data_IF_180074573529
#
_entry.id   IF_180074573529
#
_cell.length_a   1.000
_cell.length_b   1.000
_cell.length_c   1.000
_cell.angle_alpha   90.00
_cell.angle_beta   90.00
_cell.angle_gamma   90.00
#
_symmetry.space_group_name_H-M   'P 1'
#
loop_
_entity.id
_entity.type
_entity.pdbx_description
1 polymer ?
#
# COMPACT_ATOMS: atom_id res chain seq x y z
N UNK A 1 -1.60 -31.49 -13.03
CA UNK A 1 -1.52 -30.17 -13.34
C UNK A 1 -1.48 -28.99 -11.82
N UNK A 2 -0.39 -29.01 -10.87
CA UNK A 2 -0.71 -28.74 -9.58
C UNK A 2 -0.90 -27.32 -9.81
N UNK A 3 -2.09 -27.03 -9.11
CA UNK A 3 -2.46 -25.41 -9.45
C UNK A 3 -1.52 -24.69 -8.56
N UNK A 4 -1.36 -23.77 -8.85
CA UNK A 4 -0.17 -23.00 -8.43
C UNK A 4 -1.53 -22.07 -7.30
N UNK A 5 -0.96 -22.40 -5.66
CA UNK A 5 -1.82 -21.78 -4.82
C UNK A 5 -0.96 -20.70 -4.12
N UNK A 6 -1.52 -19.44 -5.24
CA UNK A 6 -1.81 -18.18 -4.33
C UNK A 6 -1.36 -18.42 -2.62
N UNK A 7 -0.75 -17.60 -2.43
CA UNK A 7 -0.34 -17.64 -0.57
C UNK A 7 -1.07 -16.05 -0.17
N UNK A 8 -2.05 -16.29 0.72
CA UNK A 8 -2.58 -15.22 1.89
C UNK A 8 -1.43 -14.76 2.71
N UNK A 9 -1.84 -13.99 3.36
CA UNK A 9 -0.65 -13.42 4.34
C UNK A 9 -1.25 -13.92 5.84
N UNK A 10 -0.64 -13.95 6.71
CA UNK A 10 -1.29 -14.87 8.06
C UNK A 10 -1.69 -14.10 8.33
N UNK A 11 -2.15 -12.70 8.65
CA UNK A 11 -3.10 -11.92 8.60
C UNK A 11 -4.57 -12.02 8.02
N UNK A 12 -4.43 -12.32 6.45
CA UNK A 12 -5.92 -12.89 5.86
C UNK A 12 -6.50 -14.11 6.06
N UNK A 13 -5.37 -14.90 6.57
CA UNK A 13 -5.41 -16.40 7.48
C UNK A 13 -6.09 -16.56 8.48
N UNK A 14 -5.62 -15.18 9.19
CA UNK A 14 -6.38 -15.17 10.98
C UNK A 14 -7.75 -14.34 10.63
N UNK A 15 -7.79 -14.11 9.80
CA UNK A 15 -8.86 -12.93 9.62
C UNK A 15 -10.10 -13.44 8.88
N UNK A 16 -9.94 -14.16 7.60
CA UNK A 16 -10.49 -15.06 7.08
C UNK A 16 -11.72 -15.46 7.66
N UNK A 17 -12.97 -15.30 7.28
CA UNK A 17 -14.46 -15.88 7.49
C UNK A 17 -14.83 -15.43 8.94
N UNK A 18 -13.85 -13.92 10.12
CA UNK A 18 -14.17 -13.46 11.06
C UNK A 18 -15.14 -12.24 9.93
N UNK A 19 -16.29 -12.55 10.64
CA UNK A 19 -17.19 -11.19 10.79
C UNK A 19 -17.03 -10.12 12.14
N UNK A 20 -16.10 -9.10 11.47
CA UNK A 20 -15.64 -7.82 12.27
C UNK A 20 -16.59 -6.88 12.29
N UNK A 21 -17.13 -6.62 13.67
CA UNK A 21 -18.01 -5.39 14.02
C UNK A 21 -17.53 -4.26 12.83
N UNK A 22 -18.09 -3.33 12.13
CA UNK A 22 -17.42 -2.58 11.84
C UNK A 22 -16.72 -3.04 10.25
N UNK A 23 -16.30 -4.01 9.99
CA UNK A 23 -15.65 -4.32 8.56
C UNK A 23 -16.82 -4.39 7.84
N UNK A 24 -17.38 -3.55 6.81
CA UNK A 24 -18.44 -3.66 5.79
C UNK A 24 -17.98 -5.18 4.76
N UNK A 25 -18.61 -5.78 4.48
CA UNK A 25 -18.53 -7.27 3.48
C UNK A 25 -18.33 -5.83 2.26
N UNK A 26 -17.73 -6.65 1.51
CA UNK A 26 -17.05 -5.58 -0.02
C UNK A 26 -18.15 -6.02 -0.96
N UNK A 27 -18.83 -6.86 -0.69
CA UNK A 27 -19.46 -7.70 -2.32
C UNK A 27 -20.54 -7.44 -2.14
N UNK A 28 -21.28 -6.09 -1.56
CA UNK A 28 -22.67 -5.24 -1.82
C UNK A 28 -22.51 -4.30 -2.55
N UNK A 29 -21.53 -3.61 -2.27
CA UNK A 29 -21.38 -2.13 -3.09
C UNK A 29 -20.06 -1.41 -3.86
N UNK A 30 -20.14 -2.27 -4.82
CA UNK A 30 -18.84 -1.56 -6.09
C UNK A 30 -19.81 -0.58 -6.91
N UNK A 31 -20.60 0.03 -6.69
CA UNK A 31 -21.41 1.47 -7.48
C UNK A 31 -21.46 2.77 -6.65
N UNK A 32 -20.51 2.99 -5.59
CA UNK A 32 -20.16 4.19 -5.10
C UNK A 32 -19.27 4.40 -4.86
N UNK A 33 -18.68 5.40 -5.87
CA UNK A 33 -16.93 5.49 -5.68
C UNK A 33 -16.26 6.00 -4.39
N UNK A 34 -17.20 6.52 -3.36
CA UNK A 34 -16.60 7.31 -1.95
C UNK A 34 -16.91 5.92 -0.96
N UNK A 35 -17.53 5.57 -0.83
CA UNK A 35 -17.37 4.41 0.15
C UNK A 35 -16.40 3.54 -0.01
N UNK A 36 -16.30 3.32 -1.85
CA UNK A 36 -15.34 2.09 -2.03
C UNK A 36 -13.71 2.44 -1.06
N UNK A 37 -13.36 3.61 -1.20
CA UNK A 37 -12.28 4.36 -0.61
C UNK A 37 -11.79 3.79 0.74
N UNK A 38 -13.25 4.08 1.75
CA UNK A 38 -13.04 3.43 3.03
C UNK A 38 -12.58 1.80 3.11
N UNK A 39 -13.33 1.32 2.85
CA UNK A 39 -13.28 -0.34 2.56
C UNK A 39 -12.66 -0.63 2.43
N UNK A 40 -11.58 0.04 1.75
CA UNK A 40 -10.02 -0.85 1.44
C UNK A 40 -8.87 -1.02 3.12
N UNK A 41 -8.74 -0.41 3.51
CA UNK A 41 -8.75 -0.38 4.56
C UNK A 41 -8.73 -1.46 5.50
N UNK A 42 -10.38 -1.98 5.56
CA UNK A 42 -10.47 -2.77 6.10
C UNK A 42 -10.94 -4.20 5.47
N UNK A 43 -10.15 -4.48 4.15
CA UNK A 43 -10.52 -5.66 3.17
C UNK A 43 -10.34 -6.67 3.82
N UNK A 44 -10.83 -7.90 3.98
CA UNK A 44 -10.73 -9.33 4.29
C UNK A 44 -10.98 -10.04 3.37
N UNK A 45 -10.58 -11.45 3.13
CA UNK A 45 -10.70 -12.22 2.28
C UNK A 45 -11.79 -12.89 2.48
N UNK A 46 -13.05 -13.21 2.25
CA UNK A 46 -14.31 -13.79 2.86
C UNK A 46 -14.28 -15.63 3.10
N UNK A 47 -13.31 -16.05 2.00
CA UNK A 47 -13.39 -17.48 1.76
C UNK A 47 -11.85 -17.72 1.55
N UNK A 48 -11.32 -18.07 2.50
CA UNK A 48 -10.24 -18.20 2.16
C UNK A 48 -9.15 -19.20 1.28
N UNK A 49 -10.44 -20.66 1.30
CA UNK A 49 -10.50 -21.47 0.17
C UNK A 49 -10.40 -20.78 -1.44
N UNK A 50 -11.16 -19.69 -1.37
CA UNK A 50 -11.07 -19.21 -2.96
C UNK A 50 -10.14 -17.72 -3.55
N UNK A 51 -9.61 -17.45 -2.36
CA UNK A 51 -7.92 -16.85 -2.90
C UNK A 51 -7.67 -17.08 -4.21
N UNK A 52 -7.87 -15.79 -4.65
CA UNK A 52 -7.76 -15.80 -6.09
C UNK A 52 -6.91 -14.91 -6.73
N UNK A 53 -6.47 -14.43 -7.95
CA UNK A 53 -5.32 -12.97 -8.39
C UNK A 53 -6.18 -12.06 -7.92
N UNK A 54 -7.86 -11.93 -7.92
CA UNK A 54 -8.20 -10.23 -7.32
C UNK A 54 -7.94 -9.92 -6.33
N UNK A 55 -8.16 -11.29 -5.22
CA UNK A 55 -8.51 -11.07 -3.64
C UNK A 55 -6.68 -11.07 -3.59
N UNK A 56 -5.64 -11.98 -4.17
CA UNK A 56 -4.49 -11.40 -3.95
C UNK A 56 -3.99 -9.43 -4.10
N UNK A 57 -4.39 -9.18 -5.22
CA UNK A 57 -4.54 -7.66 -5.91
C UNK A 57 -4.93 -6.97 -3.94
N UNK A 58 -6.09 -7.08 -4.28
CA UNK A 58 -6.94 -6.35 -2.95
C UNK A 58 -5.90 -6.45 -1.75
N UNK A 59 -6.13 -7.49 -1.29
CA UNK A 59 -4.63 -7.67 -0.44
C UNK A 59 -3.19 -6.86 0.01
N UNK A 60 -2.75 -7.18 -1.40
CA UNK A 60 -1.76 -6.26 -2.09
C UNK A 60 -1.75 -4.56 -1.81
N UNK A 61 -2.95 -4.55 -2.07
CA UNK A 61 -3.07 -2.56 -2.09
C UNK A 61 -3.64 -2.31 -0.50
N UNK A 62 -4.19 -3.16 -0.29
CA UNK A 62 -4.53 -2.69 1.42
C UNK A 62 -3.58 -3.00 2.06
N UNK A 63 -2.42 -3.87 2.12
CA UNK A 63 -1.37 -3.56 3.00
C UNK A 63 -0.05 -2.10 2.46
N UNK A 64 -0.43 -1.65 0.82
CA UNK A 64 0.02 -0.88 0.36
C UNK A 64 -0.38 0.65 1.21
N UNK A 65 -1.41 0.41 1.34
CA UNK A 65 -2.19 1.39 2.05
C UNK A 65 -2.05 1.35 3.48
N UNK A 66 -1.98 0.80 4.30
CA UNK A 66 -1.40 0.74 5.92
C UNK A 66 0.07 0.99 5.69
N UNK A 67 0.73 0.62 4.74
CA UNK A 67 2.28 0.77 4.75
C UNK A 67 2.16 2.82 4.14
N UNK A 68 1.55 3.71 3.49
CA UNK A 68 1.74 4.54 2.93
C UNK A 68 0.89 5.60 4.19
N UNK A 69 -0.39 5.02 4.99
CA UNK A 69 -0.70 5.47 6.23
C UNK A 69 -0.55 5.33 7.80
N UNK A 70 1.04 4.77 7.56
CA UNK A 70 1.56 4.77 8.74
C UNK A 70 3.01 5.50 8.85
N UNK A 71 2.83 6.44 9.79
CA UNK A 71 4.16 6.95 10.58
C UNK A 71 5.02 6.15 11.09
N UNK A 72 6.47 6.51 10.07
CA UNK A 72 7.69 5.49 10.44
C UNK A 72 8.92 6.19 11.48
N UNK A 73 8.91 5.17 12.17
CA UNK A 73 9.68 5.65 13.51
C UNK A 73 11.48 6.84 13.16
N UNK A 74 11.40 6.65 12.00
CA UNK A 74 12.45 7.67 11.02
C UNK A 74 11.82 9.07 10.79
N UNK A 75 10.82 9.50 11.19
CA UNK A 75 10.44 11.14 11.56
C UNK A 75 10.21 11.45 12.80
N UNK A 76 10.74 10.93 13.63
CA UNK A 76 10.97 11.21 15.11
C UNK A 76 12.83 10.90 15.54
N UNK A 77 13.34 10.11 15.20
CA UNK A 77 14.92 9.11 15.61
C UNK A 77 15.36 9.17 14.39
N UNK A 78 16.67 9.74 14.77
CA UNK A 78 17.68 9.43 13.68
C UNK A 78 18.19 8.01 13.45
N UNK A 79 17.67 7.03 12.52
CA UNK A 79 18.14 5.74 12.34
C UNK A 79 19.36 5.50 11.17
N UNK A 80 20.28 6.74 10.99
CA UNK A 80 21.39 6.54 10.44
C UNK A 80 22.42 5.73 11.43
N UNK A 81 22.40 5.24 12.31
CA UNK A 81 23.57 4.55 13.42
C UNK A 81 22.71 3.36 13.57
N UNK A 82 21.30 2.59 13.27
CA UNK A 82 20.92 1.56 13.18
C UNK A 82 20.42 1.23 12.06
N UNK A 83 21.07 0.71 10.86
CA UNK A 83 20.99 0.75 9.29
C UNK A 83 19.80 -0.48 9.64
N UNK A 84 19.93 -1.71 10.30
CA UNK A 84 19.11 -2.83 10.53
C UNK A 84 18.05 -2.59 11.56
N UNK A 85 17.56 -1.25 11.88
CA UNK A 85 16.19 -1.00 12.41
C UNK A 85 15.71 -0.45 11.06
N UNK A 86 15.93 0.18 10.14
CA UNK A 86 15.41 1.47 9.33
C UNK A 86 14.30 0.30 7.76
N UNK A 87 14.98 -0.97 7.97
CA UNK A 87 13.94 -2.09 7.39
C UNK A 87 13.00 -2.88 8.45
N UNK A 88 13.32 -2.86 9.81
CA UNK A 88 12.51 -3.51 10.82
C UNK A 88 10.88 -3.19 10.93
N UNK A 89 10.10 -3.97 11.38
CA UNK A 89 8.95 -3.50 11.74
C UNK A 89 8.66 -2.79 12.89
N UNK A 90 9.87 -2.09 13.42
CA UNK A 90 9.83 -0.75 14.30
C UNK A 90 9.63 0.27 13.13
N UNK A 91 10.63 0.31 11.95
CA UNK A 91 10.22 1.33 11.20
C UNK A 91 9.01 1.33 10.19
N UNK A 92 8.24 0.78 10.35
CA UNK A 92 7.11 0.20 9.39
C UNK A 92 6.42 1.48 9.00
N UNK A 93 6.33 2.02 7.68
CA UNK A 93 5.74 3.20 7.23
C UNK A 93 6.53 4.08 6.65
N UNK A 94 6.02 5.54 6.81
CA UNK A 94 6.74 6.34 5.57
C UNK A 94 6.99 7.60 6.14
N UNK A 95 7.72 8.52 6.21
CA UNK A 95 8.19 9.49 6.76
C UNK A 95 6.51 10.91 6.43
N UNK A 96 6.59 11.31 7.67
CA UNK A 96 5.03 12.24 7.55
C UNK A 96 5.79 13.32 6.84
N UNK A 97 5.07 14.06 5.94
CA UNK A 97 5.09 15.21 5.07
C UNK A 97 4.63 16.58 5.75
N UNK A 98 3.74 16.08 6.79
CA UNK A 98 2.97 17.48 7.55
C UNK A 98 3.96 18.69 7.33
N UNK A 99 3.18 19.55 6.88
CA UNK A 99 4.44 21.35 7.07
C UNK A 99 5.38 21.71 6.21
N UNK A 100 5.60 20.25 5.43
CA UNK A 100 6.85 20.67 4.40
C UNK A 100 6.39 21.11 3.01
N UNK A 101 6.90 22.45 2.70
CA UNK A 101 6.70 23.36 0.79
C UNK A 101 6.95 22.16 0.27
N UNK A 102 6.07 21.96 -0.51
CA UNK A 102 6.22 21.32 -2.10
C UNK A 102 7.07 21.89 -2.71
N UNK A 103 8.42 21.00 -3.19
CA UNK A 103 8.92 21.44 -3.89
C UNK A 103 9.69 19.85 -5.05
N UNK A 104 10.34 20.17 -6.16
CA UNK A 104 10.30 19.09 -6.77
C UNK A 104 11.44 17.93 -6.08
N UNK A 105 12.09 18.80 -5.17
CA UNK A 105 13.14 17.98 -4.54
C UNK A 105 12.18 16.98 -3.10
N UNK A 106 11.10 17.12 -2.44
CA UNK A 106 10.44 17.00 -1.81
C UNK A 106 9.53 16.15 -2.37
N UNK A 107 9.12 16.26 -3.49
CA UNK A 107 8.30 15.56 -3.91
C UNK A 107 8.68 13.88 -5.05
N UNK A 108 10.25 14.33 -5.31
CA UNK A 108 11.29 13.36 -5.40
C UNK A 108 11.95 12.29 -4.37
N UNK A 109 11.93 12.79 -3.61
CA UNK A 109 12.44 12.27 -2.53
C UNK A 109 11.43 11.96 -1.53
N UNK A 110 9.88 11.63 -1.90
CA UNK A 110 9.01 11.08 -1.19
C UNK A 110 8.71 10.12 -2.37
N UNK A 111 8.91 9.51 -3.76
CA UNK A 111 8.44 8.58 -4.53
C UNK A 111 9.73 7.60 -3.56
N UNK A 112 10.94 8.15 -3.38
CA UNK A 112 11.83 7.15 -3.32
C UNK A 112 11.88 6.89 -1.89
N UNK A 113 11.03 7.47 -1.09
CA UNK A 113 10.57 6.62 0.61
C UNK A 113 9.44 5.90 0.32
N UNK A 114 8.40 5.87 -0.81
CA UNK A 114 7.19 5.09 -0.68
C UNK A 114 8.07 4.05 -1.33
N UNK A 115 8.79 3.87 -2.59
CA UNK A 115 9.65 2.99 -2.98
C UNK A 115 10.45 1.88 -1.76
N UNK A 116 11.20 2.32 -1.00
CA UNK A 116 12.04 2.10 0.18
C UNK A 116 10.61 1.20 0.88
N UNK A 117 10.13 1.80 1.20
CA UNK A 117 9.11 1.15 2.17
C UNK A 117 8.30 0.06 1.64
N UNK A 118 7.85 0.55 0.35
CA UNK A 118 6.89 -1.08 -0.22
C UNK A 118 8.08 -2.05 -0.62
N UNK A 119 9.24 -1.65 -1.11
CA UNK A 119 10.19 -2.87 -0.91
C UNK A 119 10.61 -3.93 0.13
N UNK A 120 10.78 -2.77 1.12
CA UNK A 120 10.78 -3.24 2.75
C UNK A 120 10.00 -4.12 3.26
N UNK A 121 8.43 -4.11 3.38
CA UNK A 121 7.12 -4.03 3.84
C UNK A 121 6.04 -4.91 3.24
N UNK A 122 6.45 -5.11 2.12
CA UNK A 122 5.65 -5.70 0.88
C UNK A 122 6.25 -6.83 0.19
N UNK A 123 6.79 -8.16 0.96
CA UNK A 123 7.33 -8.91 0.25
C UNK A 123 6.95 -9.38 -0.94
N UNK A 124 5.71 -9.71 -0.99
CA UNK A 124 4.67 -10.00 -2.51
C UNK A 124 5.37 -8.78 -3.70
N UNK A 125 5.50 -7.61 -3.98
CA UNK A 125 5.75 -6.79 -4.72
C UNK A 125 7.62 -7.31 -4.85
N UNK A 126 7.99 -7.48 -6.36
CA UNK A 126 9.06 -7.99 -6.81
C UNK A 126 9.77 -6.48 -6.54
N UNK A 127 11.00 -6.59 -6.07
CA UNK A 127 11.65 -5.57 -5.76
C UNK A 127 13.15 -4.84 -6.89
N UNK A 128 13.31 -5.77 -7.50
CA UNK A 128 13.50 -5.31 -9.20
C UNK A 128 12.47 -4.85 -10.11
N UNK A 129 11.46 -5.18 -10.36
CA UNK A 129 10.53 -4.21 -10.58
C UNK A 129 9.57 -3.40 -10.21
N UNK A 130 9.44 -2.84 -9.44
CA UNK A 130 8.96 -1.61 -8.47
C UNK A 130 9.75 -0.27 -8.45
N UNK A 131 8.29 0.36 -9.51
CA UNK A 131 8.94 1.61 -9.56
C UNK A 131 7.93 2.66 -8.91
N UNK A 132 8.39 3.91 -8.66
CA UNK A 132 7.40 4.75 -8.24
C UNK A 132 7.83 5.91 -8.58
N UNK A 133 6.89 6.93 -9.22
CA UNK A 133 7.03 7.86 -10.30
C UNK A 133 5.96 8.89 -9.23
N UNK A 134 6.13 10.59 -9.49
CA UNK A 134 5.21 11.27 -8.83
C UNK A 134 4.54 11.63 -10.46
N UNK A 135 3.17 11.74 -10.61
CA UNK A 135 2.59 12.37 -11.24
C UNK A 135 2.16 13.86 -10.91
N UNK A 136 2.44 14.86 -11.37
CA UNK A 136 1.66 16.41 -11.20
C UNK A 136 0.69 16.75 -11.91
N UNK A 137 -0.78 15.99 -11.09
CA UNK A 137 -1.99 16.08 -11.49
C UNK A 137 -1.81 17.48 -11.30
N UNK A 138 -2.75 18.04 -12.22
CA UNK A 138 -3.24 20.18 -12.27
C UNK A 138 -4.48 19.90 -11.59
N UNK A 139 -4.91 18.99 -11.04
CA UNK A 139 -6.44 18.95 -10.82
C UNK A 139 -6.80 19.29 -9.76
N UNK A 140 -5.43 18.94 -8.69
CA UNK A 140 -6.16 19.08 -6.98
C UNK A 140 -4.47 20.03 -6.34
N UNK A 141 -5.06 21.58 -6.00
CA UNK A 141 -3.73 22.79 -5.71
C UNK A 141 -2.89 21.81 -4.60
N UNK A 142 -3.52 21.02 -3.52
CA UNK A 142 -2.82 20.61 -2.79
C UNK A 142 -2.79 18.89 -2.44
N UNK A 143 -2.33 18.63 -3.32
CA UNK A 143 -2.42 16.65 -3.45
C UNK A 143 -1.39 16.37 -4.43
N UNK A 144 -0.43 15.53 -4.52
CA UNK A 144 0.88 14.92 -5.21
C UNK A 144 -0.39 13.63 -5.67
N UNK A 145 -0.18 12.93 -7.01
CA UNK A 145 -0.48 11.89 -7.16
C UNK A 145 0.90 10.39 -6.99
N UNK A 146 1.12 9.70 -6.52
CA UNK A 146 2.19 8.88 -6.90
C UNK A 146 1.53 7.39 -7.56
N UNK A 147 2.65 7.56 -8.99
CA UNK A 147 1.80 6.13 -9.44
C UNK A 147 2.90 5.04 -8.66
N UNK A 148 2.43 3.66 -8.28
CA UNK A 148 3.50 2.81 -7.92
C UNK A 148 3.20 1.43 -9.04
N UNK A 149 4.41 0.97 -9.41
CA UNK A 149 4.02 0.08 -10.51
C UNK A 149 5.29 -1.09 -10.08
N UNK A 150 4.69 -2.05 -10.41
CA UNK A 150 5.65 -3.53 -10.21
C UNK A 150 5.15 -5.07 -10.66
N UNK A 151 5.65 -5.96 -10.24
CA UNK A 151 5.27 -7.25 -10.40
C UNK A 151 4.75 -8.09 -9.28
N UNK A 152 3.33 -8.25 -8.77
CA UNK A 152 3.27 -9.19 -7.52
C UNK A 152 3.83 -10.47 -7.76
N UNK A 153 4.46 -10.94 -7.39
CA UNK A 153 5.41 -12.49 -7.06
C UNK A 153 4.72 -13.77 -6.24
N UNK A 154 3.19 -13.94 -6.51
CA UNK A 154 2.84 -15.07 -5.18
C UNK A 154 2.30 -16.18 -6.29
N UNK A 155 3.08 -16.19 -7.47
CA UNK A 155 2.55 -17.77 -7.70
C UNK A 155 3.54 -18.22 -9.30
N UNK A 156 3.03 -18.39 -10.25
CA UNK A 156 3.85 -19.69 -11.06
C UNK A 156 3.67 -18.45 -12.66
N UNK A 157 3.19 -16.81 -12.38
CA UNK A 157 3.27 -16.03 -12.95
C UNK A 157 3.71 -14.42 -12.15
N UNK A 158 4.20 -13.75 -12.69
CA UNK A 158 4.23 -12.29 -12.17
C UNK A 158 3.16 -11.28 -12.99
N UNK A 159 2.38 -10.71 -11.62
CA UNK A 159 1.11 -10.09 -12.77
C UNK A 159 1.46 -8.59 -11.53
N UNK A 160 1.65 -8.21 -13.12
CA UNK A 160 1.66 -6.53 -12.99
C UNK A 160 1.03 -5.64 -12.44
N UNK A 161 1.13 -4.82 -11.45
CA UNK A 161 0.17 -4.07 -11.13
C UNK A 161 0.41 -2.39 -11.11
N UNK A 162 0.04 -1.62 -11.10
CA UNK A 162 -0.41 -0.07 -10.88
C UNK A 162 -1.24 0.07 -9.98
N UNK A 163 -0.75 1.08 -9.03
CA UNK A 163 -1.57 1.52 -7.91
C UNK A 163 -1.14 3.10 -8.33
N UNK A 164 -2.38 3.99 -8.24
CA UNK A 164 -2.26 5.47 -8.07
C UNK A 164 -2.37 5.89 -6.39
N UNK A 165 -1.41 6.77 -5.49
CA UNK A 165 -1.96 7.06 -4.09
C UNK A 165 -1.84 8.92 -4.64
N UNK A 166 -2.85 9.18 -4.04
CA UNK A 166 -3.15 10.81 -3.78
C UNK A 166 -2.83 10.98 -2.24
N UNK A 167 -1.36 11.42 -2.11
CA UNK A 167 -1.44 12.28 -1.08
C UNK A 167 -1.91 13.73 -0.91
N UNK A 168 -2.52 13.85 0.20
CA UNK A 168 -2.62 15.11 0.68
C UNK A 168 -2.00 15.73 1.74
N UNK A 169 -1.54 17.24 1.75
CA UNK A 169 -0.20 17.46 1.97
C UNK A 169 -0.68 18.23 3.54
N UNK A 170 -1.90 18.95 3.46
CA UNK A 170 -2.54 19.28 4.88
C UNK A 170 -2.57 17.98 5.86
N UNK A 171 -3.13 16.89 5.54
CA UNK A 171 -3.34 16.11 6.91
C UNK A 171 -2.37 14.41 6.57
N UNK A 172 -1.59 14.51 5.67
CA UNK A 172 -1.16 13.49 4.74
C UNK A 172 -1.10 12.27 5.05
N UNK A 173 -2.56 12.65 4.32
CA UNK A 173 -3.82 10.86 4.11
C UNK A 173 -3.65 10.34 2.90
N UNK A 174 -2.96 9.03 2.72
CA UNK A 174 -3.08 8.68 1.72
C UNK A 174 -3.89 7.94 1.23
N UNK A 175 -4.64 7.83 -0.32
CA UNK A 175 -5.50 6.96 -0.42
C UNK A 175 -4.83 6.48 -1.75
N UNK A 176 -4.98 5.10 -1.73
CA UNK A 176 -4.83 4.06 -2.54
C UNK A 176 -5.72 3.60 -3.62
N UNK A 177 -5.74 3.44 -5.04
CA UNK A 177 -6.53 3.26 -6.07
C UNK A 177 -5.87 2.69 -7.16
N UNK A 178 -6.75 1.74 -7.75
CA UNK A 178 -6.26 1.37 -8.99
C UNK A 178 -6.37 2.01 -10.44
#
# INVERSE_FOLDING_TARGET
MVGSRLNPTLFDKLTADLTIDGLHDTQTDVSRGEAARSNLRFYTVPKIERFNEAALRATVMREINWILNTTSLESVEDLEPYPEVKTSVLNYGVRDLAGKTLSSRVVQSRARQIRDAVRAFEPRMDPAHLDVEAMTTAERENAVTYVIRGDVTAAVQAMPVEFKTDVELDTSAVTVRE
#
